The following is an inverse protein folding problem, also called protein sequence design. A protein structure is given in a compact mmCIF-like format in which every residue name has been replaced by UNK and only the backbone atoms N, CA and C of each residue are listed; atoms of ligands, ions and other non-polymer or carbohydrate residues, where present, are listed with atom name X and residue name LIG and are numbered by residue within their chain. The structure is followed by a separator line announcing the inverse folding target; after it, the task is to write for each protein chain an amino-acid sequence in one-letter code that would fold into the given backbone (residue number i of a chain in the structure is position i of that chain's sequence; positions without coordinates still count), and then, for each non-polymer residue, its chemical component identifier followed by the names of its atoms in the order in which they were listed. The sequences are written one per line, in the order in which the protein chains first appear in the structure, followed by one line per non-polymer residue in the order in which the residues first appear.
data_IF_537456814710
#
_entry.id   IF_537456814710
#
_cell.length_a   1.000
_cell.length_b   1.000
_cell.length_c   1.000
_cell.angle_alpha   90.00
_cell.angle_beta   90.00
_cell.angle_gamma   90.00
#
_symmetry.space_group_name_H-M   'P 1'
#
loop_
_entity.id
_entity.type
_entity.pdbx_description
1 polymer ?
#
# COMPACT_ATOMS: atom_id res chain seq x y z
N UNK A 1 -6.27 -8.37 15.39
CA UNK A 1 -5.41 -7.98 14.24
C UNK A 1 -5.87 -7.74 13.14
N UNK A 2 -5.96 -6.93 12.39
CA UNK A 2 -6.63 -6.13 11.49
C UNK A 2 -5.81 -6.16 10.02
N UNK A 3 -6.32 -7.15 8.83
CA UNK A 3 -5.41 -6.99 7.79
C UNK A 3 -5.87 -5.85 7.24
N UNK A 4 -5.53 -4.78 6.58
CA UNK A 4 -5.29 -4.11 5.64
C UNK A 4 -5.27 -4.55 3.85
N UNK A 5 -5.90 -4.19 3.24
CA UNK A 5 -5.47 -4.48 1.79
C UNK A 5 -5.83 -3.64 0.95
N UNK A 6 -4.89 -2.80 0.06
CA UNK A 6 -5.37 -1.69 -0.97
C UNK A 6 -5.25 -2.24 -2.05
N UNK A 7 -5.76 -2.49 -2.95
CA UNK A 7 -6.33 -2.64 -4.48
C UNK A 7 -6.16 -1.89 -5.12
N UNK A 8 -5.11 -1.34 -6.08
CA UNK A 8 -5.20 -0.28 -7.12
C UNK A 8 -4.98 -1.09 -8.51
N UNK A 9 -5.43 -0.14 -9.36
CA UNK A 9 -5.72 -0.90 -10.72
C UNK A 9 -5.03 0.46 -11.13
N UNK A 10 -3.84 0.53 -11.90
CA UNK A 10 -3.01 1.60 -12.36
C UNK A 10 -3.25 1.47 -14.11
N UNK A 11 -2.85 2.89 -14.64
CA UNK A 11 -2.77 2.99 -16.08
C UNK A 11 -1.39 1.92 -16.93
N UNK A 12 -2.13 1.17 -17.97
CA UNK A 12 -1.34 0.67 -18.67
C UNK A 12 0.49 0.72 -18.73
N UNK A 13 1.15 -0.12 -18.35
CA UNK A 13 2.72 0.31 -18.31
C UNK A 13 2.95 1.18 -17.19
N UNK A 14 2.49 1.27 -16.42
CA UNK A 14 2.80 2.05 -14.98
C UNK A 14 3.11 1.37 -13.72
N UNK A 15 2.33 -0.06 -14.05
CA UNK A 15 2.46 -1.22 -12.49
C UNK A 15 4.26 -0.67 -12.11
N UNK A 16 4.85 -0.85 -12.37
CA UNK A 16 6.85 -0.93 -12.35
C UNK A 16 6.56 0.51 -11.15
N UNK A 17 6.38 1.63 -11.78
CA UNK A 17 6.54 2.64 -11.01
C UNK A 17 5.72 2.55 -9.58
N UNK A 18 4.92 2.11 -9.63
CA UNK A 18 3.80 1.74 -8.43
C UNK A 18 4.66 1.01 -7.56
N UNK A 19 5.14 -0.19 -7.58
CA UNK A 19 5.93 -0.87 -7.23
C UNK A 19 7.04 -0.42 -6.32
N UNK A 20 7.72 -0.04 -7.43
CA UNK A 20 8.70 0.93 -6.27
C UNK A 20 8.13 1.72 -5.51
N UNK A 21 7.57 2.77 -5.25
CA UNK A 21 6.79 3.36 -4.52
C UNK A 21 6.57 2.50 -2.85
N UNK A 22 5.82 1.36 -3.30
CA UNK A 22 5.26 0.91 -2.48
C UNK A 22 6.21 0.01 -1.77
N UNK A 23 7.15 -0.81 -2.59
CA UNK A 23 8.23 -1.00 -1.98
C UNK A 23 9.01 -0.03 -0.67
N UNK A 24 9.45 1.05 -1.54
CA UNK A 24 9.96 2.17 -0.80
C UNK A 24 8.74 2.38 0.83
N UNK A 25 7.60 2.36 0.60
CA UNK A 25 6.75 2.58 1.42
C UNK A 25 6.86 1.47 2.46
N UNK A 26 6.81 0.24 1.99
CA UNK A 26 6.85 -0.95 2.78
C UNK A 26 8.25 -1.08 3.96
N UNK A 27 9.62 -0.48 3.58
CA UNK A 27 10.73 -0.50 3.72
C UNK A 27 10.21 0.70 5.40
N UNK A 28 9.91 1.92 4.66
CA UNK A 28 9.58 2.58 5.60
C UNK A 28 8.35 2.22 7.08
N UNK A 29 7.24 0.98 6.56
CA UNK A 29 6.23 0.91 7.68
C UNK A 29 7.04 -0.47 8.00
N UNK A 30 7.76 -0.81 7.90
CA UNK A 30 8.57 -2.05 9.15
C UNK A 30 9.53 -1.09 9.92
N UNK A 31 10.00 -0.28 9.90
CA UNK A 31 11.16 1.07 10.83
C UNK A 31 10.14 1.67 11.40
N UNK A 32 9.00 1.89 11.28
CA UNK A 32 7.88 2.52 12.10
C UNK A 32 7.03 1.38 12.68
N UNK A 33 7.21 0.67 13.14
CA UNK A 33 7.14 -0.75 13.52
C UNK A 33 5.25 -1.39 13.31
N UNK A 34 4.97 -0.88 12.24
CA UNK A 34 3.71 -1.86 11.21
C UNK A 34 3.89 -2.61 10.75
N UNK A 35 5.17 -3.93 11.08
CA UNK A 35 5.66 -4.93 10.50
C UNK A 35 5.48 -4.47 9.02
N UNK A 36 5.62 -5.97 8.38
CA UNK A 36 5.95 -6.16 6.95
C UNK A 36 4.83 -5.90 6.14
N UNK A 37 4.60 -5.39 5.21
CA UNK A 37 4.18 -4.82 3.97
C UNK A 37 4.68 -5.92 3.14
N UNK A 38 3.36 -6.67 2.19
CA UNK A 38 3.55 -7.24 1.35
C UNK A 38 3.11 -6.37 -0.13
N UNK A 39 3.76 -6.39 -0.96
CA UNK A 39 3.67 -5.75 -2.39
C UNK A 39 3.23 -6.93 -3.42
N UNK A 40 2.26 -7.16 -4.13
CA UNK A 40 2.20 -7.91 -5.25
C UNK A 40 1.37 -7.43 -6.19
N UNK A 41 1.56 -8.06 -7.40
CA UNK A 41 1.21 -7.77 -8.52
C UNK A 41 0.44 -8.60 -9.22
N UNK A 42 -0.36 -8.43 -10.40
CA UNK A 42 -1.50 -9.65 -10.93
C UNK A 42 -0.41 -10.63 -11.48
N UNK A 43 -0.51 -12.27 -11.50
CA UNK A 43 -0.24 -12.79 -11.84
C UNK A 43 -1.54 -13.66 -12.76
N UNK A 44 -2.69 -13.89 -12.27
CA UNK A 44 -4.05 -13.65 -12.97
C UNK A 44 -5.04 -13.52 -11.74
N UNK A 45 -5.97 -11.96 -12.56
CA UNK A 45 -6.98 -11.23 -11.46
C UNK A 45 -7.93 -10.96 -12.16
N UNK A 46 -8.59 -10.14 -11.40
CA UNK A 46 -10.09 -9.91 -11.92
C UNK A 46 -9.21 -8.76 -13.48
N UNK A 47 -8.70 -7.92 -13.04
CA UNK A 47 -8.43 -6.79 -13.95
C UNK A 47 -6.64 -6.95 -14.08
N UNK A 48 -5.81 -6.46 -15.32
CA UNK A 48 -4.79 -6.27 -15.64
C UNK A 48 -3.77 -4.94 -15.09
N UNK A 49 -2.72 -5.22 -15.11
CA UNK A 49 -2.33 -3.93 -14.48
C UNK A 49 -2.50 -3.83 -12.51
N UNK A 50 -2.92 -4.98 -12.02
CA UNK A 50 -3.18 -4.24 -10.62
C UNK A 50 -2.25 -4.49 -9.37
N UNK A 51 -1.88 -3.46 -8.58
CA UNK A 51 -0.84 -4.06 -7.62
C UNK A 51 -1.97 -3.78 -6.20
N UNK A 52 -1.20 -4.71 -5.16
CA UNK A 52 -1.76 -5.17 -4.21
C UNK A 52 -1.08 -4.90 -2.92
N UNK A 53 -1.42 -3.69 -2.26
CA UNK A 53 -0.23 -3.65 -0.78
C UNK A 53 -1.52 -4.37 0.41
N UNK A 54 -0.68 -5.34 0.87
CA UNK A 54 -1.28 -5.37 2.10
C UNK A 54 -0.38 -5.44 3.70
N UNK A 55 -1.13 -5.47 4.64
CA UNK A 55 -0.09 -5.19 5.80
C UNK A 55 -0.99 -5.22 6.96
N UNK A 56 -0.50 -5.95 8.61
CA UNK A 56 -1.44 -6.29 9.45
C UNK A 56 -0.90 -5.04 10.28
N UNK A 57 -2.30 -4.55 10.63
CA UNK A 57 -2.27 -3.68 12.07
C UNK A 57 -3.00 -3.65 13.26
N UNK A 58 -2.48 -3.70 14.52
CA UNK A 58 -3.41 -3.82 15.77
C UNK A 58 -5.04 -3.29 15.99
N UNK A 59 -5.06 -2.04 15.11
CA UNK A 59 -5.85 -1.37 15.25
C UNK A 59 -6.17 -0.05 14.35
N UNK A 60 -7.26 0.59 14.01
CA UNK A 60 -7.76 1.19 13.20
C UNK A 60 -7.38 2.90 13.34
N UNK A 61 -7.04 3.04 14.49
CA UNK A 61 -6.24 4.22 15.31
C UNK A 61 -4.89 4.36 14.66
N UNK A 62 -4.43 3.21 14.97
CA UNK A 62 -3.25 3.23 14.82
C UNK A 62 -2.55 3.36 13.20
N UNK A 63 -3.31 2.87 12.19
CA UNK A 63 -3.29 3.01 10.97
C UNK A 63 -3.52 4.31 10.31
N UNK A 64 -4.77 4.93 11.36
CA UNK A 64 -5.06 6.14 11.03
C UNK A 64 -4.54 7.53 10.65
N UNK A 65 -3.16 6.98 12.04
CA UNK A 65 -2.16 7.80 12.80
C UNK A 65 -1.16 8.42 11.62
N UNK A 66 -1.03 7.20 10.92
CA UNK A 66 0.32 6.92 10.00
C UNK A 66 0.86 8.23 8.87
N UNK A 67 -0.20 8.69 8.34
CA UNK A 67 0.15 9.55 7.48
C UNK A 67 0.52 10.82 8.19
N UNK A 68 -0.15 11.16 9.38
CA UNK A 68 0.71 12.21 10.12
C UNK A 68 2.10 11.71 10.63
N UNK A 69 2.89 10.81 10.60
CA UNK A 69 3.92 10.55 11.34
C UNK A 69 5.10 11.21 10.06
N UNK A 70 6.36 11.53 11.34
CA UNK A 70 7.40 12.54 10.23
C UNK A 70 8.14 11.75 9.68
N UNK A 71 8.08 10.51 9.66
CA UNK A 71 8.54 9.51 9.05
C UNK A 71 7.95 9.47 7.06
N UNK A 72 6.59 9.62 7.54
CA UNK A 72 5.52 9.37 6.12
C UNK A 72 6.00 10.72 5.08
N UNK A 73 6.76 11.65 5.88
CA UNK A 73 7.20 13.15 5.07
C UNK A 73 8.03 12.47 3.90
N UNK A 74 8.86 11.93 5.17
CA UNK A 74 10.43 11.13 3.64
C UNK A 74 10.03 10.97 2.37
N UNK A 75 8.42 10.23 2.74
CA UNK A 75 8.26 9.86 0.96
C UNK A 75 7.70 10.41 0.03
N UNK A 76 7.16 11.88 0.82
CA UNK A 76 6.56 12.64 0.26
C UNK A 76 6.68 13.02 -1.49
N UNK A 77 8.03 13.43 -1.60
CA UNK A 77 8.49 13.40 -2.51
C UNK A 77 8.64 11.94 -3.84
N UNK A 78 8.82 11.13 -3.10
CA UNK A 78 8.20 9.81 -4.23
C UNK A 78 6.84 9.04 -4.34
N UNK A 79 6.08 9.65 -3.70
CA UNK A 79 4.77 9.40 -3.46
C UNK A 79 3.95 10.59 -4.45
N UNK A 80 4.69 11.73 -5.12
CA UNK A 80 4.21 12.99 -5.64
C UNK A 80 2.83 12.58 -6.56
N UNK A 81 3.44 11.58 -7.44
CA UNK A 81 3.08 11.35 -8.87
C UNK A 81 1.65 10.51 -8.74
N UNK A 82 1.52 9.77 -7.08
CA UNK A 82 0.63 8.65 -7.57
C UNK A 82 -0.34 8.16 -7.81
N UNK A 83 -1.18 9.55 -7.61
CA UNK A 83 -2.45 9.80 -8.05
C UNK A 83 -2.29 9.64 -10.20
N UNK A 84 -1.54 9.73 -10.55
CA UNK A 84 -1.14 9.84 -11.97
C UNK A 84 -0.64 8.41 -12.46
N UNK A 85 -0.29 7.40 -11.68
CA UNK A 85 -0.28 6.15 -12.46
C UNK A 85 -1.01 5.33 -12.37
N UNK A 86 -2.14 5.32 -11.33
CA UNK A 86 -3.54 4.91 -11.35
C UNK A 86 -4.92 5.14 -11.95
N UNK A 87 -5.79 3.77 -12.06
CA UNK A 87 -7.52 4.34 -12.51
C UNK A 87 -8.03 4.97 -11.05
N UNK A 88 -8.32 3.47 -10.56
CA UNK A 88 -8.73 3.68 -9.20
C UNK A 88 -8.43 2.46 -8.14
N UNK A 89 -8.93 2.56 -7.36
CA UNK A 89 -8.72 1.81 -6.32
C UNK A 89 -9.36 1.09 -5.17
N UNK A 90 -9.48 0.43 -4.62
CA UNK A 90 -10.45 0.17 -3.27
C UNK A 90 -9.70 -0.31 -1.84
N UNK A 91 -9.74 0.04 -0.96
CA UNK A 91 -9.66 -0.50 0.72
C UNK A 91 -10.19 -1.60 1.17
N UNK A 92 -9.56 -2.65 1.39
CA UNK A 92 -10.42 -3.51 2.15
C UNK A 92 -9.90 -3.98 3.55
N UNK A 93 -10.60 -4.26 4.44
CA UNK A 93 -9.94 -4.42 5.95
C UNK A 93 -11.08 -5.78 6.03
N UNK A 94 -9.94 -6.52 7.29
CA UNK A 94 -10.69 -7.76 7.54
C UNK A 94 -9.74 -7.89 8.82
N UNK A 95 -10.95 -8.58 9.63
CA UNK A 95 -10.34 -9.18 10.79
C UNK A 95 -9.87 -10.10 10.82
N UNK A 96 -8.88 -10.47 10.91
CA UNK A 96 -7.91 -11.82 11.26
C UNK A 96 -8.18 -12.94 12.33
N UNK A 97 -9.25 -14.27 12.10
CA UNK A 97 -9.77 -15.06 12.46
C UNK A 97 -9.17 -16.07 13.52
N UNK A 98 -7.80 -16.24 12.04
CA UNK A 98 -7.20 -17.81 12.82
C UNK A 98 -5.80 -17.22 12.13
#
# INVERSE_FOLDING_TARGET
MLLIRDIMYCKPGKVRSMVEKFVALSKLSEKMGFGKMRVMTDVSAERYWTIVAEFEVESLDKFMAMPSSPEMKELEPLMKDYHDLIDHGRREVYKVEG
#
